data_IF_463377000951
#
_entry.id   IF_463377000951
#
_cell.length_a   1.000
_cell.length_b   1.000
_cell.length_c   1.000
_cell.angle_alpha   90.00
_cell.angle_beta   90.00
_cell.angle_gamma   90.00
#
_symmetry.space_group_name_H-M   'P 1'
#
loop_
_entity.id
_entity.type
_entity.pdbx_description
1 polymer ?
#
# COMPACT_ATOMS: atom_id res chain seq x y z
N UNK A 1 -39.32 -40.18 -61.37
CA UNK A 1 -38.11 -39.01 -60.48
C UNK A 1 -39.34 -38.92 -59.34
N UNK A 2 -37.97 -39.24 -58.49
CA UNK A 2 -38.16 -38.62 -57.05
C UNK A 2 -37.65 -37.25 -56.16
N UNK A 3 -38.34 -36.42 -56.03
CA UNK A 3 -37.89 -35.04 -55.43
C UNK A 3 -37.41 -35.28 -54.34
N UNK A 4 -35.94 -35.31 -54.17
CA UNK A 4 -35.40 -34.93 -52.51
C UNK A 4 -35.71 -34.54 -51.64
N UNK A 5 -36.78 -34.14 -51.32
CA UNK A 5 -36.96 -32.74 -49.88
C UNK A 5 -35.92 -33.14 -49.01
N UNK A 6 -34.85 -32.48 -49.33
CA UNK A 6 -34.33 -31.69 -48.29
C UNK A 6 -34.91 -30.96 -47.09
N UNK A 7 -35.36 -32.00 -46.13
CA UNK A 7 -35.55 -31.50 -44.70
C UNK A 7 -34.21 -31.17 -43.67
N UNK A 8 -34.22 -29.73 -44.09
CA UNK A 8 -33.38 -28.88 -42.78
C UNK A 8 -34.09 -29.03 -41.85
N UNK A 9 -33.46 -29.99 -41.00
CA UNK A 9 -33.75 -30.35 -39.95
C UNK A 9 -33.54 -29.05 -38.91
N UNK A 10 -34.53 -28.15 -38.97
CA UNK A 10 -34.53 -26.82 -38.41
C UNK A 10 -34.13 -27.04 -36.47
N UNK A 11 -33.00 -27.35 -35.66
CA UNK A 11 -33.56 -27.62 -34.36
C UNK A 11 -34.45 -27.34 -33.59
N UNK A 12 -35.47 -27.67 -33.04
CA UNK A 12 -36.58 -27.19 -32.67
C UNK A 12 -36.28 -26.63 -31.28
N UNK A 13 -36.56 -25.28 -31.03
CA UNK A 13 -35.56 -24.07 -29.46
C UNK A 13 -36.69 -24.44 -28.50
N UNK A 14 -37.28 -25.64 -28.90
CA UNK A 14 -38.04 -25.67 -27.62
C UNK A 14 -37.87 -26.61 -26.16
N UNK A 15 -36.48 -27.37 -26.03
CA UNK A 15 -36.50 -28.02 -25.34
C UNK A 15 -35.01 -27.95 -24.21
N UNK A 16 -34.06 -26.95 -25.23
CA UNK A 16 -32.85 -26.67 -24.20
C UNK A 16 -33.70 -25.62 -22.83
N UNK A 17 -34.09 -26.50 -21.88
CA UNK A 17 -34.46 -25.96 -20.55
C UNK A 17 -34.15 -25.36 -19.45
N UNK A 18 -34.44 -24.75 -18.90
CA UNK A 18 -33.79 -24.02 -17.64
C UNK A 18 -32.18 -24.58 -17.09
N UNK A 19 -31.79 -25.34 -17.57
CA UNK A 19 -30.49 -26.00 -16.71
C UNK A 19 -29.28 -25.40 -18.20
N UNK A 20 -29.46 -25.24 -18.92
CA UNK A 20 -28.57 -24.66 -20.00
C UNK A 20 -28.37 -23.28 -19.70
N UNK A 21 -29.27 -22.53 -18.97
CA UNK A 21 -29.15 -21.18 -19.02
C UNK A 21 -28.44 -20.86 -17.56
N UNK A 22 -28.34 -21.75 -16.54
CA UNK A 22 -28.16 -21.61 -15.34
C UNK A 22 -27.05 -22.36 -15.12
N UNK A 23 -25.88 -22.97 -16.44
CA UNK A 23 -24.97 -23.37 -16.58
C UNK A 23 -24.05 -22.43 -17.14
N UNK A 24 -24.89 -21.41 -18.34
CA UNK A 24 -24.43 -20.02 -19.06
C UNK A 24 -24.01 -18.63 -17.63
N UNK A 25 -24.70 -19.22 -17.02
CA UNK A 25 -24.80 -17.94 -15.58
C UNK A 25 -23.44 -18.38 -14.69
N UNK A 26 -23.71 -19.49 -14.42
CA UNK A 26 -22.66 -20.15 -13.46
C UNK A 26 -21.32 -19.52 -13.85
N UNK A 27 -21.34 -20.55 -14.98
CA UNK A 27 -19.66 -19.98 -15.76
C UNK A 27 -19.40 -18.46 -16.04
N UNK A 28 -20.21 -17.29 -16.77
CA UNK A 28 -20.45 -16.28 -16.63
C UNK A 28 -19.47 -15.41 -14.97
N UNK A 29 -20.47 -16.08 -14.23
CA UNK A 29 -20.15 -16.03 -12.36
C UNK A 29 -18.21 -16.24 -12.42
N UNK A 30 -18.89 -17.27 -12.52
CA UNK A 30 -16.89 -18.23 -12.54
C UNK A 30 -15.88 -17.47 -13.63
N UNK A 31 -15.96 -16.46 -14.49
CA UNK A 31 -15.31 -16.06 -15.32
C UNK A 31 -15.15 -14.47 -14.88
N UNK A 32 -16.00 -14.02 -14.14
CA UNK A 32 -16.22 -12.55 -13.93
C UNK A 32 -15.41 -12.43 -12.19
N UNK A 33 -15.16 -13.88 -11.98
CA UNK A 33 -14.69 -13.77 -10.24
C UNK A 33 -13.66 -14.14 -10.36
N UNK A 34 -13.04 -14.61 -12.04
CA UNK A 34 -11.45 -14.85 -12.13
C UNK A 34 -10.52 -13.67 -12.59
N UNK A 35 -11.58 -13.02 -13.57
CA UNK A 35 -10.94 -11.98 -13.93
C UNK A 35 -10.96 -11.05 -13.06
N UNK A 36 -11.81 -10.69 -12.01
CA UNK A 36 -11.79 -9.85 -11.41
C UNK A 36 -10.18 -9.93 -10.46
N UNK A 37 -10.05 -11.57 -10.18
CA UNK A 37 -9.14 -11.90 -8.93
C UNK A 37 -7.40 -11.18 -9.69
N UNK A 38 -7.48 -11.32 -11.20
CA UNK A 38 -6.31 -11.20 -12.46
C UNK A 38 -6.18 -10.11 -12.05
N UNK A 39 -7.28 -9.00 -12.35
CA UNK A 39 -7.27 -7.52 -12.13
C UNK A 39 -6.47 -7.41 -10.91
N UNK A 40 -6.64 -7.84 -9.56
CA UNK A 40 -6.11 -7.80 -8.29
C UNK A 40 -4.75 -8.10 -8.06
N UNK A 41 -4.64 -9.37 -8.73
CA UNK A 41 -3.07 -9.18 -8.91
C UNK A 41 -1.96 -8.61 -9.77
N UNK A 42 -2.75 -8.79 -10.56
CA UNK A 42 -1.79 -7.13 -11.34
C UNK A 42 -1.66 -5.62 -10.85
N UNK A 43 -2.73 -5.41 -9.89
CA UNK A 43 -2.81 -3.99 -9.51
C UNK A 43 -1.71 -3.93 -7.85
N UNK A 44 -1.95 -5.41 -7.16
CA UNK A 44 -0.96 -5.53 -5.94
C UNK A 44 0.48 -5.86 -6.68
N UNK A 45 0.91 -6.52 -7.97
CA UNK A 45 2.31 -6.51 -8.28
C UNK A 45 2.10 -4.85 -8.41
N UNK A 46 1.54 -3.97 -9.39
CA UNK A 46 1.85 -2.65 -9.56
C UNK A 46 2.31 -1.72 -8.49
N UNK A 47 1.33 -2.48 -7.17
CA UNK A 47 1.54 -1.01 -5.75
C UNK A 47 3.30 -1.70 -5.62
N UNK A 48 3.18 -3.29 -4.98
CA UNK A 48 4.78 -3.57 -5.00
C UNK A 48 6.01 -3.17 -5.30
N UNK A 49 5.36 -3.40 -6.90
CA UNK A 49 6.99 -2.42 -7.75
C UNK A 49 7.59 -1.17 -7.43
N UNK A 50 5.62 -0.15 -7.24
CA UNK A 50 6.14 1.19 -6.99
C UNK A 50 6.44 0.84 -5.62
N UNK A 51 6.35 0.55 -4.34
CA UNK A 51 6.89 0.23 -3.35
C UNK A 51 8.47 0.03 -2.88
N UNK A 52 8.87 -1.27 -3.21
CA UNK A 52 10.04 -1.44 -4.20
C UNK A 52 10.69 -0.45 -4.40
N UNK A 53 10.28 0.55 -5.45
CA UNK A 53 10.96 0.84 -6.49
C UNK A 53 11.50 2.34 -5.25
N UNK A 54 10.06 2.57 -5.11
CA UNK A 54 10.27 4.00 -3.71
C UNK A 54 11.45 3.75 -2.42
N UNK A 55 10.97 2.89 -1.81
CA UNK A 55 11.84 2.46 -1.35
C UNK A 55 13.55 2.32 -1.21
N UNK A 56 13.89 1.79 -2.25
CA UNK A 56 15.44 2.26 -3.53
C UNK A 56 15.67 3.37 -2.88
N UNK A 57 14.83 4.52 -3.12
CA UNK A 57 14.78 6.17 -3.83
C UNK A 57 15.10 6.53 -2.50
N UNK A 58 14.55 5.54 -1.36
CA UNK A 58 14.27 6.40 -0.28
C UNK A 58 15.41 5.96 0.42
N UNK A 59 16.13 4.86 -0.11
CA UNK A 59 17.44 4.47 0.82
C UNK A 59 18.43 5.71 0.34
N UNK A 60 18.39 5.84 -0.64
CA UNK A 60 19.71 7.69 -0.93
C UNK A 60 18.90 8.90 -0.14
N UNK A 61 17.42 8.77 0.79
CA UNK A 61 17.27 10.00 1.43
C UNK A 61 17.71 9.89 3.12
N UNK A 62 17.74 8.37 3.30
CA UNK A 62 18.10 8.35 4.76
C UNK A 62 18.99 9.15 5.15
N UNK A 63 20.37 9.38 4.61
CA UNK A 63 21.66 10.38 5.41
C UNK A 63 20.81 11.55 5.83
N UNK A 64 20.09 12.41 4.75
CA UNK A 64 19.40 13.19 4.87
C UNK A 64 18.38 13.57 6.13
N UNK A 65 17.48 12.19 5.93
CA UNK A 65 16.68 12.15 7.12
C UNK A 65 17.28 11.67 8.37
N UNK A 66 18.28 11.44 8.43
CA UNK A 66 19.36 11.32 10.22
C UNK A 66 20.02 12.46 10.21
N UNK A 67 20.32 13.16 9.41
CA UNK A 67 20.93 14.45 10.23
C UNK A 67 19.68 15.14 10.32
N UNK A 68 19.01 15.39 10.02
CA UNK A 68 17.42 16.46 10.42
C UNK A 68 17.27 15.89 11.64
N UNK A 69 17.35 14.69 12.26
CA UNK A 69 16.70 13.82 13.33
C UNK A 69 17.82 14.08 14.08
N UNK A 70 18.72 14.20 13.94
CA UNK A 70 20.70 14.61 14.91
C UNK A 70 20.08 15.76 15.24
N UNK A 71 19.65 16.85 14.58
CA UNK A 71 19.59 18.70 14.82
C UNK A 71 18.69 18.58 15.50
N UNK A 72 17.98 17.64 15.75
CA UNK A 72 16.40 17.98 16.85
C UNK A 72 16.62 16.79 17.85
N UNK A 73 17.39 15.91 18.15
CA UNK A 73 17.36 14.81 19.38
C UNK A 73 18.73 14.88 19.99
N UNK A 74 20.21 15.45 19.19
CA UNK A 74 21.49 15.54 19.72
C UNK A 74 22.27 14.21 18.99
N UNK A 75 23.43 14.15 20.12
CA UNK A 75 23.69 12.92 19.60
C UNK A 75 23.26 11.33 19.00
N UNK A 76 23.00 11.12 18.27
CA UNK A 76 22.57 9.28 18.04
C UNK A 76 23.60 8.33 18.06
N UNK A 77 23.40 7.98 19.33
CA UNK A 77 24.59 6.81 19.45
C UNK A 77 24.26 5.23 18.76
N UNK A 78 24.55 4.67 18.21
CA UNK A 78 24.10 3.72 17.56
C UNK A 78 25.27 2.31 19.20
N UNK A 79 24.90 1.46 19.48
CA UNK A 79 25.31 0.68 19.99
C UNK A 79 25.49 -0.11 19.40
N UNK A 80 25.55 -0.51 18.21
CA UNK A 80 25.61 -1.84 17.81
C UNK A 80 25.61 -1.87 15.94
N UNK A 81 26.60 -2.11 15.02
CA UNK A 81 26.48 -2.04 13.47
C UNK A 81 25.40 -2.53 12.71
N UNK A 82 24.38 -3.64 13.70
CA UNK A 82 23.56 -4.18 13.21
C UNK A 82 22.18 -3.28 13.32
N UNK A 83 22.25 -2.60 14.75
CA UNK A 83 21.27 -1.65 14.66
C UNK A 83 21.22 -0.47 13.56
N UNK A 84 22.08 -0.23 13.11
CA UNK A 84 22.51 0.86 12.81
C UNK A 84 21.47 0.49 10.72
N UNK A 85 22.42 -0.64 10.52
CA UNK A 85 21.98 -1.34 9.29
C UNK A 85 20.24 -1.19 9.49
N UNK A 86 19.72 -2.32 10.31
CA UNK A 86 18.43 -2.29 10.09
C UNK A 86 17.08 -0.93 10.88
N UNK A 87 17.91 -0.12 11.35
CA UNK A 87 17.34 1.28 10.96
C UNK A 87 17.22 1.82 10.10
N UNK A 88 18.62 1.97 9.20
CA UNK A 88 18.51 2.45 8.14
C UNK A 88 17.31 2.00 6.77
N UNK A 89 16.85 0.37 7.06
CA UNK A 89 16.13 -0.22 6.14
C UNK A 89 14.54 0.27 6.55
N UNK A 90 14.84 0.20 7.97
CA UNK A 90 13.06 0.33 8.37
C UNK A 90 12.63 1.96 7.64
N UNK A 91 14.13 2.80 7.73
CA UNK A 91 13.98 4.30 6.97
C UNK A 91 13.31 4.52 6.13
N UNK A 92 14.41 3.72 5.31
CA UNK A 92 14.09 3.31 3.75
C UNK A 92 12.48 3.00 3.37
N UNK A 93 12.37 1.83 4.04
CA UNK A 93 11.03 1.39 3.84
C UNK A 93 10.40 2.42 3.88
N UNK A 94 9.95 3.12 4.89
CA UNK A 94 8.48 3.90 5.46
C UNK A 94 8.86 5.46 4.84
N UNK A 95 10.10 5.64 4.40
CA UNK A 95 9.92 6.87 3.39
C UNK A 95 9.73 6.33 1.78
N UNK A 96 9.87 5.52 1.53
CA UNK A 96 8.97 4.26 0.36
C UNK A 96 7.26 4.56 0.47
N UNK A 97 7.16 3.64 1.67
CA UNK A 97 5.51 4.02 1.42
C UNK A 97 5.11 5.27 1.43
N UNK A 98 5.30 6.12 2.10
CA UNK A 98 4.85 7.39 2.00
C UNK A 98 4.98 8.21 0.79
N UNK A 99 6.15 7.61 -0.10
CA UNK A 99 6.13 8.31 -1.34
C UNK A 99 4.90 7.33 -2.45
N UNK A 100 5.69 6.12 -2.48
CA UNK A 100 4.18 4.83 -3.00
C UNK A 100 3.04 5.42 -2.83
N UNK A 101 2.48 5.73 -1.66
CA UNK A 101 0.88 5.50 -1.24
C UNK A 101 -0.17 6.81 -2.16
N UNK A 102 0.56 7.60 -2.86
CA UNK A 102 -0.27 7.89 -4.17
C UNK A 102 -0.46 6.73 -5.13
N UNK A 103 0.15 6.22 -5.24
CA UNK A 103 0.70 5.31 -6.23
C UNK A 103 -0.78 3.85 -5.71
N UNK A 104 -0.26 3.43 -4.82
CA UNK A 104 -1.37 2.35 -3.92
C UNK A 104 -2.14 2.82 -3.30
N UNK A 105 -3.04 4.11 -3.54
CA UNK A 105 -3.89 4.23 -3.46
C UNK A 105 -4.79 4.55 -4.71
N UNK A 106 -4.19 4.69 -5.66
CA UNK A 106 -4.80 4.89 -6.96
C UNK A 106 -5.43 3.41 -7.77
N UNK A 107 -4.18 2.61 -7.19
CA UNK A 107 -4.52 1.29 -7.42
C UNK A 107 -5.93 0.21 -6.73
N UNK A 108 -5.94 0.78 -5.30
CA UNK A 108 -6.61 0.30 -4.48
C UNK A 108 -7.98 0.91 -5.25
N UNK A 109 -8.21 2.26 -5.39
CA UNK A 109 -9.20 3.19 -6.11
C UNK A 109 -9.68 2.59 -7.56
N UNK A 110 -9.05 2.34 -7.97
CA UNK A 110 -9.19 1.69 -9.55
C UNK A 110 -9.64 0.40 -9.49
N UNK A 111 -9.49 -0.45 -8.59
CA UNK A 111 -9.79 -1.82 -8.04
C UNK A 111 -10.98 -1.67 -7.75
N UNK A 112 -11.67 -1.37 -6.73
CA UNK A 112 -12.75 -0.76 -6.18
C UNK A 112 -13.78 -0.34 -7.32
N UNK A 113 -13.34 0.36 -8.57
CA UNK A 113 -14.48 1.17 -9.63
C UNK A 113 -15.18 0.33 -9.67
N UNK A 114 -14.53 -0.62 -10.55
CA UNK A 114 -15.88 -2.00 -11.48
C UNK A 114 -17.22 -2.29 -10.35
N UNK A 115 -16.71 -2.51 -9.33
CA UNK A 115 -17.65 -3.08 -8.47
C UNK A 115 -18.60 -2.19 -7.36
N UNK A 116 -18.44 -0.88 -8.01
CA UNK A 116 -19.67 0.48 -7.44
C UNK A 116 -20.43 0.74 -8.30
N UNK A 117 -21.49 0.75 -7.96
CA UNK A 117 -23.26 1.09 -8.04
C UNK A 117 -22.69 3.20 -8.79
N UNK A 118 -23.29 3.83 -10.18
CA UNK A 118 -23.30 4.73 -10.43
C UNK A 118 -22.83 5.87 -9.40
N UNK A 119 -24.28 5.62 -8.57
CA UNK A 119 -24.20 6.93 -7.30
C UNK A 119 -22.97 6.69 -6.24
N UNK A 120 -22.53 5.26 -6.03
CA UNK A 120 -21.68 5.09 -4.76
C UNK A 120 -20.45 5.87 -5.56
N UNK A 121 -20.24 5.73 -6.86
CA UNK A 121 -18.69 6.20 -7.17
C UNK A 121 -18.89 8.05 -6.40
N UNK A 122 -19.72 8.88 -6.42
CA UNK A 122 -19.38 9.97 -6.11
C UNK A 122 -19.58 9.86 -4.64
N UNK A 123 -19.60 9.20 -3.77
CA UNK A 123 -19.42 9.28 -2.08
C UNK A 123 -18.01 8.90 -2.36
N UNK A 124 -17.76 7.60 -2.86
CA UNK A 124 -16.47 7.18 -2.70
C UNK A 124 -15.40 7.99 -3.04
N UNK A 125 -15.73 8.55 -3.99
CA UNK A 125 -14.59 10.12 -4.41
C UNK A 125 -14.52 10.85 -3.38
N UNK A 126 -15.66 11.01 -2.33
CA UNK A 126 -15.03 12.07 -1.49
C UNK A 126 -15.02 11.70 -0.21
N UNK A 127 -14.56 9.86 0.28
CA UNK A 127 -14.16 9.66 0.76
C UNK A 127 -12.61 9.54 0.70
N UNK A 128 -12.08 8.89 -0.59
CA UNK A 128 -10.82 9.46 -1.20
C UNK A 128 -10.21 10.30 -1.03
N UNK A 129 -10.64 11.35 -1.22
CA UNK A 129 -10.24 13.11 -0.90
C UNK A 129 -9.96 13.10 0.39
N UNK A 130 -10.98 12.83 1.03
CA UNK A 130 -10.75 12.90 2.77
C UNK A 130 -9.79 11.94 3.61
N UNK A 131 -9.54 11.12 2.86
CA UNK A 131 -8.98 10.09 3.38
C UNK A 131 -7.19 10.27 2.51
N UNK A 132 -6.98 11.01 1.88
CA UNK A 132 -5.68 11.41 1.30
C UNK A 132 -5.51 12.76 2.23
N UNK A 133 -6.36 13.61 2.59
CA UNK A 133 -6.38 14.57 3.42
C UNK A 133 -5.65 14.43 4.87
N UNK A 134 -6.65 13.37 5.21
CA UNK A 134 -6.28 12.67 6.88
C UNK A 134 -4.66 12.11 6.55
N UNK A 135 -4.27 11.42 5.65
CA UNK A 135 -3.15 10.69 5.44
C UNK A 135 -2.03 11.91 5.27
N UNK A 136 -2.25 13.40 4.92
CA UNK A 136 -1.53 13.86 5.13
C UNK A 136 -1.53 14.81 6.32
N UNK A 137 -2.54 15.34 6.66
CA UNK A 137 -2.70 15.44 8.20
C UNK A 137 -1.82 14.88 9.34
N UNK A 138 -2.06 13.27 9.03
CA UNK A 138 -1.49 12.10 9.86
C UNK A 138 0.17 12.36 9.85
N UNK A 139 0.63 12.61 8.50
CA UNK A 139 1.78 12.74 8.59
C UNK A 139 2.63 14.01 9.45
N UNK A 140 1.52 14.96 8.85
CA UNK A 140 2.28 16.38 9.41
C UNK A 140 1.68 16.14 10.90
N UNK A 141 0.85 15.92 11.57
CA UNK A 141 1.02 15.70 13.34
C UNK A 141 2.06 14.62 13.48
N UNK A 142 2.01 13.68 12.71
CA UNK A 142 3.31 12.70 13.36
C UNK A 142 4.75 13.55 13.54
N UNK A 143 4.86 13.68 12.67
CA UNK A 143 5.87 14.86 12.52
C UNK A 143 6.36 15.84 13.15
N UNK A 144 4.90 16.73 13.20
CA UNK A 144 5.49 18.29 14.27
C UNK A 144 4.96 18.32 15.61
N UNK A 145 4.20 16.91 16.21
CA UNK A 145 3.36 16.55 17.65
C UNK A 145 3.85 16.19 17.76
N UNK A 146 3.56 14.19 17.18
CA UNK A 146 4.24 13.06 18.17
C UNK A 146 5.53 13.19 18.21
N UNK A 147 6.18 13.20 16.96
CA UNK A 147 7.87 13.39 17.18
C UNK A 147 8.69 13.65 18.30
N UNK A 148 8.19 15.25 18.39
CA UNK A 148 8.95 15.58 19.73
C UNK A 148 8.63 15.51 21.22
N UNK A 149 7.39 15.33 21.16
CA UNK A 149 6.53 15.41 22.34
C UNK A 149 7.14 13.71 22.59
N UNK A 150 7.60 12.86 21.70
CA UNK A 150 7.64 11.29 22.52
C UNK A 150 9.23 11.32 22.68
N UNK A 151 10.11 12.78 21.81
CA UNK A 151 11.44 12.43 21.93
C UNK A 151 11.59 13.17 23.67
N UNK A 152 10.90 14.20 23.98
CA UNK A 152 11.05 14.79 24.93
C UNK A 152 10.71 13.84 26.18
N UNK A 153 9.57 12.97 26.57
CA UNK A 153 9.12 11.88 27.23
C UNK A 153 10.37 11.05 26.86
N UNK A 154 11.12 10.45 26.08
CA UNK A 154 12.24 9.13 26.36
C UNK A 154 13.04 10.29 26.93
N UNK A 155 14.26 11.31 26.76
CA UNK A 155 14.36 12.12 27.51
C UNK A 155 14.51 12.44 28.71
N UNK A 156 13.22 12.56 29.41
CA UNK A 156 13.27 12.66 30.55
C UNK A 156 13.03 11.29 31.56
N UNK A 157 13.06 10.45 31.17
CA UNK A 157 13.45 9.23 31.60
C UNK A 157 14.96 8.83 31.60
N UNK A 158 15.33 9.50 30.34
CA UNK A 158 17.18 9.01 30.32
C UNK A 158 17.52 9.86 31.52
N UNK A 159 17.38 10.87 31.71
CA UNK A 159 18.03 11.79 32.52
C UNK A 159 18.52 11.47 34.15
N UNK A 160 16.99 10.40 34.77
CA UNK A 160 17.47 9.80 36.13
C UNK A 160 18.23 8.71 36.23
N UNK A 161 18.72 7.93 35.28
CA UNK A 161 19.58 6.44 35.80
C UNK A 161 20.79 6.52 34.96
N UNK A 162 21.30 7.41 34.06
CA UNK A 162 22.08 7.08 33.25
C UNK A 162 23.09 8.12 33.20
N UNK A 163 24.35 8.19 33.77
CA UNK A 163 24.92 9.36 33.67
C UNK A 163 25.88 9.31 32.56
N UNK A 164 26.05 10.23 31.52
CA UNK A 164 26.68 9.76 30.12
C UNK A 164 28.14 9.20 30.57
N UNK A 165 28.65 7.99 29.86
CA UNK A 165 29.96 7.56 30.44
C UNK A 165 30.75 8.23 29.36
N UNK A 166 30.90 9.55 30.16
CA UNK A 166 32.29 10.05 29.35
C UNK A 166 33.53 9.24 29.26
N UNK A 167 33.79 8.56 28.37
CA UNK A 167 35.08 7.81 28.55
C UNK A 167 36.19 9.34 27.79
N UNK A 168 36.35 9.98 29.09
CA UNK A 168 37.41 10.33 29.08
C UNK A 168 38.97 10.19 28.41
N UNK A 169 39.24 9.35 27.47
CA UNK A 169 40.55 8.89 27.06
C UNK A 169 41.47 10.19 26.78
N UNK A 170 42.00 10.21 28.52
CA UNK A 170 43.32 11.08 28.60
C UNK A 170 44.08 10.17 28.08
N UNK A 171 44.90 10.44 27.00
CA UNK A 171 46.14 10.02 26.39
C UNK A 171 47.09 11.05 26.98
N UNK A 172 48.05 10.56 27.77
CA UNK A 172 49.22 10.73 28.15
C UNK A 172 49.95 10.56 27.21
#
# INVERSE_FOLDING_TARGET
SPSLEHRTDVPQDGEEGPAWALIHLVEREGQALVEHLDELRTRLIISLLAFVAASVYGWTLVPEAIGFLKESAGRLIFVAPTEAFFTRIKMAATIGLVISSPVIAYQAWRFVLPALFPHEKRVLRGFLLAGAFLFVAGLAFGFFVAYPVSLRFFLSFGTEGMRPAIVVSRHL
#
